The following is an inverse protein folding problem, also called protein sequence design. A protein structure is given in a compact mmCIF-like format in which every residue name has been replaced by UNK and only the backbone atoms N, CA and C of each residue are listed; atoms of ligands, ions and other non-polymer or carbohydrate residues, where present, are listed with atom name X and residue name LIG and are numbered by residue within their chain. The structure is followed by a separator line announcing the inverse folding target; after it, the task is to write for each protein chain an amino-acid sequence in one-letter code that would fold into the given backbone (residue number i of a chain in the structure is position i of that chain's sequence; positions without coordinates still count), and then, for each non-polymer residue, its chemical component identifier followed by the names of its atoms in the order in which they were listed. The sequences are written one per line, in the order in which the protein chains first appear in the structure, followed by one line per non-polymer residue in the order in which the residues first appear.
data_IF_934223726585
#
_entry.id   IF_934223726585
#
_cell.length_a   1.000
_cell.length_b   1.000
_cell.length_c   1.000
_cell.angle_alpha   90.00
_cell.angle_beta   90.00
_cell.angle_gamma   90.00
#
_symmetry.space_group_name_H-M   'P 1'
#
loop_
_entity.id
_entity.type
_entity.pdbx_description
1 polymer ?
#
# COMPACT_ATOMS: atom_id res chain seq x y z
N UNK A 1 -2.03 28.18 -3.17
CA UNK A 1 -3.31 28.26 -3.54
C UNK A 1 -3.55 29.59 -4.77
N UNK A 2 -3.92 30.10 -5.68
CA UNK A 2 -4.11 31.10 -6.48
C UNK A 2 -5.53 31.52 -6.80
N UNK A 3 -5.66 32.69 -6.34
CA UNK A 3 -7.23 33.41 -7.57
C UNK A 3 -7.44 33.94 -8.27
N UNK A 4 -8.04 33.04 -9.40
CA UNK A 4 -8.31 33.79 -10.96
C UNK A 4 -9.64 34.43 -10.56
N UNK A 5 -9.24 35.98 -11.16
CA UNK A 5 -10.65 36.67 -11.05
C UNK A 5 -11.77 36.03 -12.00
N UNK A 6 -12.10 34.89 -12.63
CA UNK A 6 -13.18 34.47 -13.59
C UNK A 6 -13.86 33.03 -12.78
N UNK A 7 -12.54 32.23 -12.26
CA UNK A 7 -12.80 30.88 -11.93
C UNK A 7 -12.42 30.29 -10.20
N UNK A 8 -11.76 31.69 -9.82
CA UNK A 8 -11.92 30.96 -8.17
C UNK A 8 -10.52 30.63 -7.66
N UNK A 9 -10.31 30.31 -6.83
CA UNK A 9 -9.35 29.43 -5.75
C UNK A 9 -9.04 28.50 -6.48
N UNK A 10 -7.85 28.57 -7.11
CA UNK A 10 -6.89 27.08 -7.85
C UNK A 10 -5.68 26.65 -6.52
N UNK A 11 -6.15 25.37 -6.82
CA UNK A 11 -5.45 24.41 -5.71
C UNK A 11 -4.05 24.14 -6.76
N UNK A 12 -3.06 24.36 -6.07
CA UNK A 12 -1.54 23.83 -6.82
C UNK A 12 -0.60 23.63 -5.98
N UNK A 13 -0.34 21.71 -6.40
CA UNK A 13 0.39 21.38 -5.55
C UNK A 13 2.05 20.84 -6.36
N UNK A 14 2.99 21.53 -5.45
CA UNK A 14 4.35 21.30 -6.61
C UNK A 14 4.87 19.60 -6.23
N UNK A 15 4.41 19.04 -5.56
CA UNK A 15 5.09 17.85 -4.65
C UNK A 15 3.95 16.69 -4.15
N UNK A 16 3.40 15.61 -4.46
CA UNK A 16 2.76 14.60 -3.95
C UNK A 16 3.74 13.57 -3.53
N UNK A 17 3.82 13.21 -2.22
CA UNK A 17 4.55 12.17 -2.20
C UNK A 17 3.10 10.72 -1.21
N UNK A 18 3.56 9.98 -1.33
CA UNK A 18 2.43 8.65 -1.31
C UNK A 18 3.96 8.17 0.51
N UNK A 19 2.86 8.41 1.54
CA UNK A 19 3.47 7.24 2.73
C UNK A 19 3.14 5.87 2.86
N UNK A 20 3.45 4.97 2.82
CA UNK A 20 3.14 3.46 3.37
C UNK A 20 2.14 4.12 4.84
N UNK A 21 1.34 3.88 4.80
CA UNK A 21 0.45 3.42 6.13
C UNK A 21 1.37 2.95 7.68
N UNK A 22 1.17 3.76 8.51
CA UNK A 22 1.94 3.23 9.57
C UNK A 22 0.89 2.57 10.86
N UNK A 23 -0.32 2.97 10.92
CA UNK A 23 -1.28 2.63 11.72
C UNK A 23 -2.15 1.63 11.09
N UNK A 24 -2.53 0.37 12.11
CA UNK A 24 -3.57 -0.33 11.50
C UNK A 24 -4.94 0.12 10.91
N UNK A 25 -5.13 1.77 11.25
CA UNK A 25 -6.50 1.75 10.62
C UNK A 25 -5.89 2.49 9.37
N UNK A 26 -5.03 3.40 9.08
CA UNK A 26 -4.84 3.58 7.58
C UNK A 26 -3.98 2.15 7.03
N UNK A 27 -3.39 1.37 7.45
CA UNK A 27 -3.21 0.36 6.70
C UNK A 27 -4.81 -0.84 6.04
N UNK A 28 -5.56 -1.04 6.94
CA UNK A 28 -6.80 -1.15 6.61
C UNK A 28 -7.20 -0.88 5.09
N UNK A 29 -7.34 0.64 5.57
CA UNK A 29 -8.26 1.61 4.85
C UNK A 29 -7.22 1.39 3.44
N UNK A 30 -5.73 1.99 3.62
CA UNK A 30 -5.21 1.22 1.88
C UNK A 30 -5.58 -0.08 1.40
N UNK A 31 -5.08 -1.23 2.40
CA UNK A 31 -5.83 -2.62 1.54
C UNK A 31 -6.73 -3.12 1.01
N UNK A 32 -7.85 -2.34 1.48
CA UNK A 32 -9.26 -1.98 1.19
C UNK A 32 -9.34 -0.85 0.23
N UNK A 33 -9.30 -0.17 -0.13
CA UNK A 33 -9.20 0.46 -1.52
C UNK A 33 -8.64 -0.54 -2.64
N UNK A 34 -8.48 -1.64 -2.13
CA UNK A 34 -8.29 -2.51 -3.41
C UNK A 34 -7.20 -2.07 -4.53
N UNK A 35 -6.11 -1.52 -3.96
CA UNK A 35 -5.03 -0.93 -4.30
C UNK A 35 -3.71 -2.83 -4.97
N UNK A 36 -4.09 -3.06 -3.33
CA UNK A 36 -3.51 -4.73 -3.67
C UNK A 36 -4.68 -5.55 -4.84
N UNK A 37 -4.28 -6.42 -5.96
CA UNK A 37 -4.97 -7.12 -6.50
C UNK A 37 -5.54 -8.14 -5.67
N UNK A 38 -6.18 -8.77 -5.35
CA UNK A 38 -6.86 -9.98 -4.56
C UNK A 38 -7.27 -9.73 -3.10
N UNK A 39 -7.22 -8.70 -2.44
CA UNK A 39 -7.52 -7.82 -0.90
C UNK A 39 -8.67 -6.77 -1.47
N UNK A 40 -9.71 -7.50 -0.64
CA UNK A 40 -10.65 -6.50 -0.39
C UNK A 40 -11.33 -6.59 0.86
N UNK A 41 -11.87 -5.20 1.13
CA UNK A 41 -12.05 -4.95 2.94
C UNK A 41 -12.24 -6.52 3.49
N UNK A 42 -12.92 -7.39 3.24
CA UNK A 42 -12.72 -8.30 4.20
C UNK A 42 -11.70 -9.26 4.29
N UNK A 43 -10.51 -9.32 3.54
CA UNK A 43 -9.54 -10.06 3.26
C UNK A 43 -8.53 -8.73 3.76
N UNK A 44 -8.81 -7.59 4.09
CA UNK A 44 -7.75 -6.59 4.39
C UNK A 44 -7.73 -6.42 6.50
N UNK A 45 -9.11 -6.99 6.52
CA UNK A 45 -9.46 -7.23 7.73
C UNK A 45 -9.43 -8.30 8.89
N UNK A 46 -8.90 -9.21 7.64
CA UNK A 46 -8.17 -10.17 8.15
C UNK A 46 -6.89 -10.33 8.53
N UNK A 47 -6.26 -9.93 7.35
CA UNK A 47 -4.66 -9.22 7.28
C UNK A 47 -4.36 -8.36 8.83
N UNK A 48 -4.80 -7.25 8.69
CA UNK A 48 -4.76 -6.30 9.82
C UNK A 48 -5.18 -7.08 11.52
N UNK A 49 -6.42 -7.89 11.66
CA UNK A 49 -6.33 -8.12 12.48
C UNK A 49 -5.36 -9.37 13.18
N UNK A 50 -5.15 -9.92 12.06
CA UNK A 50 -3.79 -11.02 12.41
C UNK A 50 -2.59 -10.60 12.48
N UNK A 51 -2.07 -9.46 11.93
CA UNK A 51 -0.52 -8.88 11.83
C UNK A 51 -0.55 -7.68 12.50
N UNK A 52 -1.68 -6.40 12.55
CA UNK A 52 -1.47 -5.26 13.13
C UNK A 52 -0.73 -4.43 12.15
N UNK A 53 0.38 -3.47 12.50
CA UNK A 53 0.81 -2.64 12.27
C UNK A 53 1.79 -3.65 11.01
N UNK A 54 2.14 -4.43 11.15
CA UNK A 54 3.46 -5.47 10.84
C UNK A 54 2.55 -6.32 9.50
N UNK A 55 1.34 -6.05 8.74
CA UNK A 55 0.84 -6.75 7.76
C UNK A 55 1.39 -6.04 6.53
N UNK A 56 2.03 -4.81 5.93
CA UNK A 56 3.00 -4.58 5.17
C UNK A 56 3.97 -5.29 4.97
N UNK A 57 4.99 -5.42 6.00
CA UNK A 57 5.93 -6.31 6.08
C UNK A 57 5.58 -7.58 5.54
N UNK A 58 4.64 -8.61 6.34
CA UNK A 58 4.28 -9.47 5.37
C UNK A 58 3.74 -9.95 4.41
N UNK A 59 3.16 -9.18 4.04
CA UNK A 59 2.38 -8.80 2.44
C UNK A 59 4.06 -9.24 1.50
N UNK A 60 4.68 -8.26 1.83
CA UNK A 60 6.35 -7.30 0.85
C UNK A 60 6.99 -9.05 0.90
N UNK A 61 7.03 -9.05 2.27
CA UNK A 61 8.44 -10.79 2.74
C UNK A 61 8.12 -11.98 3.19
N UNK A 62 7.21 -12.15 3.44
CA UNK A 62 6.75 -13.55 4.58
C UNK A 62 4.99 -14.19 3.79
N UNK A 63 4.93 -14.31 2.65
CA UNK A 63 3.64 -14.73 2.41
C UNK A 63 3.41 -16.14 3.22
N UNK A 64 4.04 -16.68 3.16
CA UNK A 64 3.89 -18.01 3.86
C UNK A 64 3.06 -17.94 5.27
N UNK A 65 3.42 -16.46 6.01
CA UNK A 65 2.37 -16.30 7.16
C UNK A 65 0.99 -16.14 6.98
N UNK A 66 0.43 -15.96 5.84
CA UNK A 66 -0.90 -15.17 5.25
C UNK A 66 -1.75 -16.74 5.56
N UNK A 67 -0.71 -17.78 4.99
CA UNK A 67 -1.42 -18.93 5.08
C UNK A 67 -2.09 -19.23 6.62
N UNK A 68 -1.96 -18.18 8.05
CA UNK A 68 -2.73 -18.42 8.86
C UNK A 68 -4.23 -18.29 9.00
N UNK A 69 -3.99 -17.33 8.26
CA UNK A 69 -5.27 -16.73 7.94
C UNK A 69 -6.69 -17.30 7.35
N UNK A 70 -7.93 -18.04 7.64
CA UNK A 70 -8.58 -18.84 7.39
C UNK A 70 -9.53 -18.31 5.77
N UNK A 71 -9.04 -20.14 4.69
CA UNK A 71 -9.34 -19.56 3.61
C UNK A 71 -7.88 -19.08 2.65
N UNK A 72 -6.93 -19.19 3.35
CA UNK A 72 -5.55 -18.50 2.46
C UNK A 72 -5.05 -19.81 2.17
N UNK A 73 -5.14 -19.98 1.03
CA UNK A 73 -4.07 -20.89 0.63
C UNK A 73 -2.65 -20.85 0.14
N UNK A 74 -1.29 -21.27 0.45
CA UNK A 74 0.15 -20.98 -0.18
C UNK A 74 -0.05 -20.06 -1.35
N UNK A 75 -1.04 -20.95 -2.82
CA UNK A 75 -0.81 -20.24 -4.01
C UNK A 75 -1.34 -18.85 -4.18
N UNK A 76 -2.48 -18.49 -3.11
CA UNK A 76 -3.51 -17.15 -3.05
C UNK A 76 -2.36 -16.44 -2.13
N UNK A 77 -1.84 -17.00 -0.80
CA UNK A 77 -0.42 -16.31 -0.02
C UNK A 77 0.83 -15.34 -1.41
N UNK A 78 1.06 -16.24 -2.05
CA UNK A 78 2.37 -15.64 -3.04
C UNK A 78 1.54 -14.92 -4.15
N UNK A 79 0.40 -14.76 -5.14
CA UNK A 79 -0.53 -14.12 -5.39
C UNK A 79 -0.72 -12.65 -5.03
N UNK A 80 -0.92 -12.97 -3.95
CA UNK A 80 -0.96 -11.64 -2.96
C UNK A 80 -0.04 -10.49 -3.03
N UNK A 81 0.98 -11.39 -2.17
CA UNK A 81 2.56 -11.02 -1.87
C UNK A 81 3.19 -10.21 -3.57
N UNK A 82 2.75 -11.27 -4.28
CA UNK A 82 3.46 -10.59 -5.52
C UNK A 82 2.80 -9.33 -6.35
N UNK A 83 1.34 -9.46 -6.44
CA UNK A 83 0.62 -8.39 -6.27
C UNK A 83 0.93 -7.02 -5.43
N UNK A 84 1.53 -7.27 -4.32
CA UNK A 84 1.93 -5.89 -3.55
C UNK A 84 3.18 -5.69 -4.11
N UNK A 85 3.94 -6.57 -4.04
CA UNK A 85 5.24 -6.04 -4.75
C UNK A 85 5.57 -5.28 -5.95
N UNK A 86 4.48 -5.82 -7.00
CA UNK A 86 4.52 -5.10 -8.07
C UNK A 86 3.81 -3.85 -7.75
N UNK A 87 3.50 -3.40 -7.29
CA UNK A 87 2.46 -1.97 -6.66
C UNK A 87 3.79 -1.45 -5.81
N UNK A 88 4.73 -2.06 -5.34
CA UNK A 88 5.95 -1.56 -4.44
C UNK A 88 6.98 -1.00 -5.30
N UNK A 89 7.26 -1.70 -6.37
CA UNK A 89 8.12 -2.32 -7.14
C UNK A 89 8.36 -0.38 -7.78
N UNK A 90 7.89 0.31 -8.11
CA UNK A 90 7.95 2.17 -8.50
C UNK A 90 8.41 2.72 -7.55
N UNK A 91 7.61 2.51 -6.38
CA UNK A 91 8.50 3.26 -5.17
C UNK A 91 10.02 2.68 -4.62
N UNK A 92 10.08 1.72 -4.16
CA UNK A 92 11.59 1.06 -4.35
C UNK A 92 12.78 1.76 -5.31
N UNK A 93 12.52 1.87 -6.86
CA UNK A 93 13.05 2.72 -7.74
C UNK A 93 13.49 3.94 -7.53
N UNK A 94 12.09 4.65 -7.18
CA UNK A 94 12.13 6.16 -6.26
C UNK A 94 12.97 6.19 -5.06
N UNK A 95 12.49 5.83 -4.53
CA UNK A 95 12.97 5.64 -2.87
C UNK A 95 14.96 5.21 -2.99
N UNK A 96 15.44 4.31 -4.07
CA UNK A 96 16.80 3.76 -4.42
C UNK A 96 17.12 5.43 -5.48
N UNK A 97 16.43 5.94 -6.06
CA UNK A 97 16.98 6.94 -6.79
C UNK A 97 17.65 8.26 -5.68
N UNK A 98 16.47 8.58 -5.07
CA UNK A 98 16.70 9.96 -3.99
C UNK A 98 17.57 9.31 -3.36
N UNK A 99 17.85 8.05 -2.77
CA UNK A 99 19.04 7.72 -1.82
C UNK A 99 20.06 8.22 -2.62
N UNK A 100 20.30 8.02 -3.80
CA UNK A 100 21.55 8.40 -4.70
C UNK A 100 21.76 10.02 -5.29
N UNK A 101 20.93 10.92 -4.68
CA UNK A 101 20.67 12.27 -5.18
C UNK A 101 20.47 12.35 -6.55
N UNK A 102 19.70 11.03 -7.50
CA UNK A 102 19.44 10.92 -8.65
C UNK A 102 18.42 11.67 -8.87
N UNK A 103 17.80 12.68 -9.77
CA UNK A 103 16.67 13.11 -9.93
C UNK A 103 15.60 11.99 -10.71
#
# INVERSE_FOLDING_TARGET
FSSHPQYGEQFSASEVERYLPSNETEILNYLASGVVRGVGPATAEKLVARFGIETLQVLESEPEKLTAIKGMTARRAQEISAAFNEQMGLRRVMEFLAHYDLP
#
